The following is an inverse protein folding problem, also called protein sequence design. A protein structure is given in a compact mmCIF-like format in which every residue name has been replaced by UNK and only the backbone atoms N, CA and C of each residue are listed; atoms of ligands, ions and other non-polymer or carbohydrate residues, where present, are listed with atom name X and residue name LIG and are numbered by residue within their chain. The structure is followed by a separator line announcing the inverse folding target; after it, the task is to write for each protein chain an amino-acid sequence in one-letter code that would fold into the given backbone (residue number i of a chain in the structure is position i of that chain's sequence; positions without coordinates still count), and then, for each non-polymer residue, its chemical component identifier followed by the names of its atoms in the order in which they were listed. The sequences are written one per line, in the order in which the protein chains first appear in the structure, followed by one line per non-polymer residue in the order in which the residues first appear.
data_IF_721800435301
#
_entry.id   IF_721800435301
#
_cell.length_a   1.000
_cell.length_b   1.000
_cell.length_c   1.000
_cell.angle_alpha   90.00
_cell.angle_beta   90.00
_cell.angle_gamma   90.00
#
_symmetry.space_group_name_H-M   'P 1'
#
loop_
_entity.id
_entity.type
_entity.pdbx_description
1 polymer ?
#
# COMPACT_ATOMS: atom_id res chain seq x y z
N UNK A 1 -65.88 -25.24 -10.63
CA UNK A 1 -65.90 -23.95 -10.10
C UNK A 1 -64.05 -23.92 -8.75
N UNK A 2 -64.67 -24.34 -7.80
CA UNK A 2 -63.88 -24.19 -6.40
C UNK A 2 -63.39 -24.73 -6.51
N UNK A 3 -62.81 -26.21 -7.07
CA UNK A 3 -61.62 -26.82 -6.91
C UNK A 3 -60.60 -26.46 -7.88
N UNK A 4 -60.82 -26.15 -8.74
CA UNK A 4 -59.85 -25.45 -9.96
C UNK A 4 -59.24 -23.77 -9.01
N UNK A 5 -60.35 -22.99 -8.82
CA UNK A 5 -59.01 -21.75 -8.04
C UNK A 5 -58.24 -22.03 -6.67
N UNK A 6 -58.84 -23.31 -6.20
CA UNK A 6 -58.36 -23.87 -4.96
C UNK A 6 -56.50 -24.28 -5.53
N UNK A 7 -56.59 -25.41 -6.24
CA UNK A 7 -55.01 -26.05 -7.14
C UNK A 7 -54.53 -24.41 -7.53
N UNK A 8 -55.14 -23.63 -7.93
CA UNK A 8 -54.62 -22.43 -8.87
C UNK A 8 -53.67 -21.84 -7.51
N UNK A 9 -54.18 -21.24 -6.18
CA UNK A 9 -54.20 -20.43 -4.99
C UNK A 9 -52.82 -21.54 -4.11
N UNK A 10 -53.18 -23.27 -4.33
CA UNK A 10 -51.53 -24.08 -3.85
C UNK A 10 -50.49 -23.71 -4.83
N UNK A 11 -51.13 -23.97 -6.01
CA UNK A 11 -49.45 -23.82 -6.90
C UNK A 11 -49.01 -22.67 -7.09
N UNK A 12 -49.51 -21.23 -6.40
CA UNK A 12 -49.43 -19.95 -6.60
C UNK A 12 -48.86 -19.74 -5.41
N UNK A 13 -48.86 -20.05 -4.23
CA UNK A 13 -47.88 -20.53 -2.59
C UNK A 13 -47.26 -21.20 -2.71
N UNK A 14 -47.05 -22.20 -3.59
CA UNK A 14 -46.02 -23.14 -3.93
C UNK A 14 -44.77 -22.70 -4.38
N UNK A 15 -45.01 -21.68 -5.40
CA UNK A 15 -43.72 -21.06 -5.68
C UNK A 15 -43.50 -19.74 -5.26
N UNK A 16 -44.14 -19.29 -4.20
CA UNK A 16 -43.59 -17.85 -3.54
C UNK A 16 -42.81 -19.17 -2.21
N UNK A 17 -42.67 -20.16 -1.80
CA UNK A 17 -42.91 -20.59 -0.71
C UNK A 17 -41.13 -20.83 -1.60
N UNK A 18 -41.11 -21.87 -2.82
CA UNK A 18 -39.86 -22.09 -3.51
C UNK A 18 -38.93 -20.74 -3.93
N UNK A 19 -39.66 -19.60 -4.25
CA UNK A 19 -38.94 -18.83 -4.38
C UNK A 19 -38.23 -17.97 -3.32
N UNK A 20 -38.91 -18.11 -1.93
CA UNK A 20 -38.18 -17.68 -0.55
C UNK A 20 -37.34 -18.59 -0.47
N UNK A 21 -37.55 -19.77 -0.66
CA UNK A 21 -36.04 -20.77 -0.16
C UNK A 21 -34.73 -21.08 -0.88
N UNK A 22 -35.32 -20.67 -2.36
CA UNK A 22 -33.95 -20.44 -3.40
C UNK A 22 -32.88 -19.10 -2.83
N UNK A 23 -34.16 -18.15 -2.60
CA UNK A 23 -33.60 -17.06 -1.86
C UNK A 23 -32.77 -16.90 -0.73
N UNK A 24 -32.93 -17.67 0.45
CA UNK A 24 -32.50 -18.15 1.41
C UNK A 24 -31.36 -18.91 1.28
N UNK A 25 -31.31 -19.76 0.08
CA UNK A 25 -30.12 -20.77 -0.09
C UNK A 25 -28.88 -20.24 -0.23
N UNK A 26 -29.11 -18.86 -1.55
CA UNK A 26 -28.70 -17.81 -2.01
C UNK A 26 -27.82 -17.30 -0.87
N UNK A 27 -28.74 -16.35 0.13
CA UNK A 27 -27.84 -15.63 0.89
C UNK A 27 -26.95 -16.86 1.91
N UNK A 28 -27.30 -18.14 2.18
CA UNK A 28 -26.50 -18.26 2.97
C UNK A 28 -25.09 -18.72 1.99
N UNK A 29 -25.14 -19.11 1.14
CA UNK A 29 -23.94 -19.23 0.36
C UNK A 29 -22.77 -18.45 -0.14
N UNK A 30 -23.78 -17.02 -0.48
CA UNK A 30 -22.44 -15.70 -0.52
C UNK A 30 -21.94 -15.77 1.00
N UNK A 31 -22.81 -15.87 2.10
CA UNK A 31 -22.15 -15.51 3.41
C UNK A 31 -21.26 -16.24 3.80
N UNK A 32 -21.49 -17.57 3.51
CA UNK A 32 -20.50 -19.04 3.22
C UNK A 32 -18.90 -18.71 2.62
N UNK A 33 -19.41 -18.18 1.40
CA UNK A 33 -18.36 -17.87 0.12
C UNK A 33 -17.14 -16.43 1.34
N UNK A 34 -18.18 -15.50 1.36
CA UNK A 34 -17.31 -14.00 2.28
C UNK A 34 -16.50 -14.53 3.19
N UNK A 35 -17.15 -15.36 4.23
CA UNK A 35 -16.66 -16.05 5.31
C UNK A 35 -14.97 -16.87 4.83
N UNK A 36 -15.22 -17.76 3.73
CA UNK A 36 -13.83 -18.13 3.03
C UNK A 36 -12.81 -17.16 2.71
N UNK A 37 -13.50 -15.73 1.92
CA UNK A 37 -12.26 -15.24 1.18
C UNK A 37 -12.18 -14.47 2.71
N UNK A 38 -12.75 -14.02 3.72
CA UNK A 38 -11.90 -13.38 4.66
C UNK A 38 -10.77 -14.16 5.46
N UNK A 39 -11.29 -15.72 5.63
CA UNK A 39 -10.54 -16.90 6.57
C UNK A 39 -8.91 -16.42 5.67
N UNK A 40 -9.13 -17.02 4.40
CA UNK A 40 -7.93 -16.88 3.54
C UNK A 40 -7.06 -15.63 3.91
N UNK A 41 -7.85 -14.20 3.48
CA UNK A 41 -6.96 -13.22 3.60
C UNK A 41 -6.31 -13.17 5.15
N UNK A 42 -7.24 -13.51 6.06
CA UNK A 42 -6.36 -13.56 7.71
C UNK A 42 -5.05 -15.06 7.65
N UNK A 43 -5.25 -16.14 6.61
CA UNK A 43 -4.38 -16.63 6.67
C UNK A 43 -3.47 -16.41 6.38
N UNK A 44 -3.34 -15.87 5.40
CA UNK A 44 -2.34 -15.12 4.42
C UNK A 44 -1.32 -13.97 4.92
N UNK A 45 -2.28 -13.04 5.82
CA UNK A 45 -1.62 -12.28 6.59
C UNK A 45 -0.98 -12.49 8.08
N UNK A 46 -1.21 -13.90 8.73
CA UNK A 46 -0.85 -14.28 9.84
C UNK A 46 0.39 -15.20 9.48
N UNK A 47 0.65 -15.62 8.00
CA UNK A 47 1.63 -16.04 7.36
C UNK A 47 3.13 -15.23 7.00
N UNK A 48 2.25 -14.50 6.63
CA UNK A 48 3.50 -12.80 6.35
C UNK A 48 3.77 -12.29 7.46
N UNK A 49 2.79 -12.24 8.65
CA UNK A 49 3.72 -11.38 10.31
C UNK A 49 4.31 -12.62 10.75
N UNK A 50 4.39 -13.91 10.22
CA UNK A 50 5.34 -15.22 10.94
C UNK A 50 6.40 -15.36 10.16
N UNK A 51 6.43 -14.90 8.76
CA UNK A 51 7.60 -14.05 8.35
C UNK A 51 8.91 -13.55 8.78
N UNK A 52 7.99 -12.43 8.80
CA UNK A 52 8.41 -10.87 9.06
C UNK A 52 9.17 -11.15 10.35
N UNK A 53 8.55 -11.58 11.21
CA UNK A 53 9.27 -12.17 12.46
C UNK A 53 10.17 -13.20 11.96
N UNK A 54 10.29 -13.76 12.23
CA UNK A 54 11.46 -14.74 11.61
C UNK A 54 12.83 -14.26 11.16
N UNK A 55 12.58 -13.01 10.22
CA UNK A 55 13.49 -12.44 9.12
C UNK A 55 14.12 -11.52 10.49
N UNK A 56 13.33 -11.08 11.25
CA UNK A 56 13.41 -9.51 12.46
C UNK A 56 14.39 -10.62 13.38
N UNK A 57 13.95 -11.88 13.90
CA UNK A 57 14.33 -13.05 14.87
C UNK A 57 16.14 -13.28 14.43
N UNK A 58 16.44 -13.54 13.08
CA UNK A 58 17.40 -13.76 12.45
C UNK A 58 18.00 -12.32 12.38
N UNK A 59 17.81 -11.72 11.97
CA UNK A 59 18.69 -10.53 11.87
C UNK A 59 19.15 -9.83 13.70
N UNK A 60 18.36 -10.08 14.20
CA UNK A 60 18.56 -9.97 16.02
C UNK A 60 20.08 -10.71 16.55
N UNK A 61 19.82 -12.16 16.04
CA UNK A 61 20.79 -12.94 16.10
C UNK A 61 22.19 -12.51 15.28
N UNK A 62 22.06 -12.26 13.94
CA UNK A 62 23.27 -11.91 13.00
C UNK A 62 23.88 -10.85 13.86
N UNK A 63 23.04 -10.13 14.48
CA UNK A 63 23.54 -8.39 15.44
C UNK A 63 24.61 -9.15 16.47
N UNK A 64 23.62 -10.40 16.89
CA UNK A 64 24.20 -9.94 18.77
C UNK A 64 25.33 -11.57 18.57
N UNK A 65 25.36 -12.13 17.46
CA UNK A 65 26.52 -12.97 17.34
C UNK A 65 27.93 -12.20 16.44
N UNK A 66 27.43 -10.89 15.83
CA UNK A 66 28.46 -10.18 15.25
C UNK A 66 28.99 -9.58 16.80
N UNK A 67 28.28 -9.09 17.55
CA UNK A 67 28.73 -8.01 18.99
C UNK A 67 29.51 -9.46 19.69
N UNK A 68 29.10 -10.59 19.81
CA UNK A 68 29.73 -11.59 20.37
C UNK A 68 31.05 -11.67 19.98
N UNK A 69 31.24 -11.90 18.43
CA UNK A 69 32.65 -12.04 18.13
C UNK A 69 33.83 -10.83 17.57
N UNK A 70 32.96 -9.54 18.38
CA UNK A 70 33.62 -8.19 18.50
C UNK A 70 33.97 -8.11 20.12
N UNK A 71 33.45 -9.06 20.91
CA UNK A 71 34.25 -8.82 22.17
C UNK A 71 33.17 -7.37 23.23
N UNK A 72 32.17 -7.08 22.19
CA UNK A 72 31.27 -5.94 23.50
C UNK A 72 30.59 -6.43 24.50
N UNK A 73 30.44 -5.82 25.39
CA UNK A 73 29.77 -6.46 26.94
C UNK A 73 27.79 -5.91 26.16
N UNK A 74 27.62 -6.85 26.96
CA UNK A 74 25.72 -6.86 26.81
C UNK A 74 25.08 -5.42 27.26
N UNK A 75 24.50 -5.06 26.91
CA UNK A 75 24.07 -3.66 27.27
C UNK A 75 22.35 -3.60 27.84
N UNK A 76 22.52 -3.87 29.19
CA UNK A 76 20.94 -3.91 30.20
C UNK A 76 20.28 -2.81 30.31
N UNK A 77 18.93 -2.51 30.22
CA UNK A 77 17.98 -0.97 29.95
C UNK A 77 17.69 -0.27 30.84
N UNK A 78 18.67 -0.18 31.66
CA UNK A 78 18.35 1.12 33.09
C UNK A 78 19.83 1.68 33.10
N UNK A 79 19.49 2.85 32.47
CA UNK A 79 20.20 4.47 33.23
C UNK A 79 19.69 5.64 32.12
N UNK A 80 19.12 6.48 33.02
CA UNK A 80 18.35 7.70 31.98
C UNK A 80 19.47 8.87 32.27
N UNK A 81 19.01 9.67 30.98
CA UNK A 81 19.51 11.13 31.21
C UNK A 81 20.58 12.16 30.97
N UNK A 82 20.34 13.15 30.82
CA UNK A 82 20.64 13.71 28.80
C UNK A 82 21.36 15.19 28.52
N UNK A 83 21.85 14.66 27.46
CA UNK A 83 22.29 15.62 26.73
C UNK A 83 22.48 15.81 25.01
N UNK A 84 21.99 16.29 23.92
CA UNK A 84 22.25 17.03 23.03
C UNK A 84 23.86 16.57 22.38
N UNK A 85 23.07 15.93 20.92
CA UNK A 85 24.02 15.73 19.74
C UNK A 85 23.37 15.03 19.02
N UNK A 86 22.90 15.48 17.51
CA UNK A 86 22.51 14.75 16.42
C UNK A 86 23.50 13.86 15.80
N UNK A 87 22.75 12.77 15.28
CA UNK A 87 22.66 12.00 14.31
C UNK A 87 22.14 10.95 13.74
N UNK A 88 21.22 10.69 12.99
CA UNK A 88 20.93 10.38 11.40
C UNK A 88 21.72 8.27 11.31
N UNK A 89 20.72 7.85 10.73
CA UNK A 89 20.65 6.89 9.93
C UNK A 89 22.03 5.50 10.13
N UNK A 90 21.04 4.50 9.75
CA UNK A 90 21.25 3.22 9.37
C UNK A 90 20.45 2.37 9.26
N UNK A 91 19.91 2.49 8.38
CA UNK A 91 19.33 1.27 7.17
C UNK A 91 20.00 0.31 7.49
N UNK A 92 18.61 -0.68 7.47
CA UNK A 92 19.06 -1.95 7.33
C UNK A 92 18.36 -2.42 5.51
N UNK A 93 19.32 -1.90 5.11
CA UNK A 93 19.25 -2.22 3.75
C UNK A 93 19.57 -3.49 3.52
N UNK A 94 18.26 -4.56 3.29
CA UNK A 94 18.70 -5.69 2.14
C UNK A 94 17.91 -5.28 0.82
N UNK A 95 18.62 -5.58 -0.17
CA UNK A 95 18.35 -5.36 -1.68
C UNK A 95 16.98 -6.16 -1.81
N UNK A 96 15.97 -5.41 -1.40
CA UNK A 96 14.50 -5.72 -2.50
C UNK A 96 14.33 -5.54 -3.77
N UNK A 97 14.37 -7.04 -3.99
CA UNK A 97 14.15 -7.09 -5.74
C UNK A 97 13.20 -5.92 -6.28
N UNK A 98 13.88 -5.62 -7.33
CA UNK A 98 12.70 -4.83 -7.99
C UNK A 98 10.87 -5.20 -8.36
N UNK A 99 11.16 -6.18 -8.28
CA UNK A 99 9.83 -7.40 -8.10
C UNK A 99 8.78 -6.37 -7.24
N UNK A 100 9.39 -6.66 -5.84
CA UNK A 100 8.91 -6.29 -4.83
C UNK A 100 8.24 -4.70 -4.77
N UNK A 101 9.27 -3.98 -4.52
CA UNK A 101 9.10 -2.37 -4.97
C UNK A 101 8.15 -2.43 -6.18
N UNK A 102 8.22 -2.61 -6.86
CA UNK A 102 6.97 -2.93 -7.94
C UNK A 102 5.80 -2.94 -7.81
N UNK A 103 5.30 -4.16 -6.66
CA UNK A 103 4.31 -4.68 -6.22
C UNK A 103 3.84 -3.54 -5.06
N UNK A 104 4.69 -3.39 -4.07
CA UNK A 104 4.23 -1.89 -3.20
C UNK A 104 3.74 -0.88 -4.23
N UNK A 105 4.31 -0.41 -4.83
CA UNK A 105 3.77 1.12 -5.83
C UNK A 105 2.66 0.96 -6.38
N UNK A 106 2.02 -0.32 -7.24
CA UNK A 106 0.79 -0.69 -7.66
C UNK A 106 -0.21 -1.22 -6.40
N UNK A 107 0.20 -1.45 -5.07
CA UNK A 107 -0.78 -1.58 -3.89
C UNK A 107 -1.05 -0.37 -3.62
N UNK A 108 0.14 0.60 -3.42
CA UNK A 108 -0.24 2.11 -3.07
C UNK A 108 -1.31 2.75 -4.05
N UNK A 109 -0.89 3.21 -5.17
CA UNK A 109 -1.52 3.77 -6.62
C UNK A 109 -3.58 2.86 -6.20
N UNK A 110 -3.10 1.39 -5.95
CA UNK A 110 -4.50 0.73 -5.81
C UNK A 110 -5.14 1.15 -4.21
N UNK A 111 -4.53 1.24 -3.70
CA UNK A 111 -5.15 1.78 -1.92
C UNK A 111 -6.00 3.59 -2.64
N UNK A 112 -4.99 4.18 -3.07
CA UNK A 112 -5.08 5.83 -3.50
C UNK A 112 -6.84 5.72 -4.32
N UNK A 113 -6.75 4.61 -5.07
CA UNK A 113 -8.15 4.57 -6.07
C UNK A 113 -9.10 4.08 -5.25
N UNK A 114 -9.04 2.92 -4.45
CA UNK A 114 -10.10 2.29 -4.04
C UNK A 114 -10.54 3.16 -2.71
N UNK A 115 -9.84 4.32 -2.21
CA UNK A 115 -10.34 5.36 -1.39
C UNK A 115 -11.42 6.52 -1.81
N UNK A 116 -11.03 6.68 -2.95
CA UNK A 116 -11.30 7.56 -3.55
C UNK A 116 -12.09 7.31 -5.30
N UNK A 117 -12.53 6.27 -5.13
CA UNK A 117 -14.23 5.35 -5.90
C UNK A 117 -14.98 6.41 -6.89
N UNK A 118 -15.18 7.31 -6.33
CA UNK A 118 -16.20 8.36 -6.81
C UNK A 118 -15.48 9.79 -7.26
N UNK A 119 -14.11 9.74 -6.67
CA UNK A 119 -13.52 11.26 -7.31
C UNK A 119 -12.35 10.94 -8.30
N UNK A 120 -12.47 10.25 -9.36
CA UNK A 120 -11.35 9.49 -10.82
C UNK A 120 -10.90 10.72 -11.53
N UNK A 121 -11.40 12.15 -11.41
CA UNK A 121 -10.89 12.68 -11.84
C UNK A 121 -9.72 13.47 -11.07
N UNK A 122 -9.70 13.22 -9.82
CA UNK A 122 -9.31 13.90 -8.63
C UNK A 122 -7.55 12.31 -8.63
N UNK A 123 -8.15 11.42 -8.81
CA UNK A 123 -7.13 10.56 -8.63
C UNK A 123 -6.47 10.25 -9.88
N UNK A 124 -7.17 10.70 -10.93
CA UNK A 124 -6.25 11.02 -12.45
C UNK A 124 -5.29 12.23 -11.77
N UNK A 125 -5.90 12.93 -11.76
CA UNK A 125 -5.05 14.36 -11.01
C UNK A 125 -3.65 14.37 -10.54
N UNK A 126 -4.04 13.22 -9.64
CA UNK A 126 -3.06 12.92 -8.63
C UNK A 126 -2.13 12.20 -9.24
N UNK A 127 -2.39 10.49 -10.71
CA UNK A 127 -1.37 10.06 -10.65
C UNK A 127 -0.52 11.19 -12.06
N UNK A 128 -1.24 11.85 -12.34
CA UNK A 128 -0.39 12.80 -12.82
C UNK A 128 0.83 13.86 -12.27
N UNK A 129 0.17 14.00 -11.77
CA UNK A 129 1.06 15.13 -10.64
C UNK A 129 2.49 14.04 -9.86
N UNK A 130 2.14 12.75 -9.80
CA UNK A 130 3.31 11.52 -9.09
C UNK A 130 4.05 11.36 -10.28
N UNK A 131 3.01 11.37 -11.37
CA UNK A 131 4.04 11.42 -12.96
C UNK A 131 4.96 12.72 -13.16
N UNK A 132 4.38 13.66 -12.91
CA UNK A 132 5.25 14.91 -13.55
C UNK A 132 6.59 14.83 -12.19
N UNK A 133 6.56 14.39 -11.31
CA UNK A 133 8.05 14.71 -9.55
C UNK A 133 8.64 13.49 -10.33
N UNK A 134 8.50 12.44 -10.63
CA UNK A 134 9.31 11.21 -10.96
C UNK A 134 9.76 11.04 -12.02
N UNK A 135 8.82 11.84 -13.15
CA UNK A 135 9.35 11.88 -14.77
C UNK A 135 10.58 13.23 -14.63
N UNK A 136 10.44 14.46 -13.89
CA UNK A 136 11.40 15.39 -13.88
C UNK A 136 12.44 15.10 -13.65
N UNK A 137 12.47 14.07 -11.94
CA UNK A 137 13.80 13.16 -11.37
C UNK A 137 14.58 12.68 -12.82
N UNK A 138 13.48 11.57 -13.39
CA UNK A 138 14.11 10.53 -14.35
C UNK A 138 14.66 11.40 -15.87
N UNK A 139 14.31 12.43 -15.99
CA UNK A 139 14.63 13.64 -17.32
C UNK A 139 16.14 14.07 -16.10
N UNK A 140 15.83 15.25 -15.39
CA UNK A 140 17.23 15.78 -15.13
C UNK A 140 17.58 15.28 -13.31
N UNK A 141 18.21 14.15 -13.14
CA UNK A 141 18.53 13.89 -11.77
C UNK A 141 19.14 14.12 -11.07
N UNK A 142 20.07 15.22 -11.51
CA UNK A 142 21.13 16.21 -11.30
C UNK A 142 20.27 18.07 -10.38
N UNK A 143 19.38 17.88 -10.98
CA UNK A 143 18.39 19.05 -10.44
C UNK A 143 17.94 18.98 -9.42
N UNK A 144 18.42 19.85 -8.33
CA UNK A 144 17.84 19.97 -7.04
C UNK A 144 16.42 20.02 -7.02
N UNK A 145 16.52 21.79 -8.06
CA UNK A 145 14.13 22.13 -7.85
C UNK A 145 13.65 20.81 -7.85
N UNK A 146 14.05 19.69 -8.93
CA UNK A 146 12.92 18.25 -9.09
C UNK A 146 13.29 17.47 -7.68
N UNK A 147 14.32 17.09 -7.43
CA UNK A 147 14.18 16.41 -5.98
C UNK A 147 13.69 16.98 -4.97
N UNK A 148 13.15 18.48 -4.69
CA UNK A 148 12.84 18.98 -3.55
C UNK A 148 10.95 19.21 -4.22
N UNK A 149 10.33 18.58 -2.73
CA UNK A 149 8.60 18.89 -2.82
C UNK A 149 8.83 19.58 -1.72
N UNK A 150 7.32 20.45 -1.63
CA UNK A 150 6.91 21.52 -0.69
C UNK A 150 5.45 20.63 -0.36
N UNK A 151 6.03 19.97 0.88
CA UNK A 151 4.58 19.28 1.58
C UNK A 151 3.56 20.82 1.78
N UNK A 152 3.81 22.03 2.29
CA UNK A 152 2.83 23.01 2.51
C UNK A 152 2.45 23.08 0.86
N UNK A 153 2.81 22.89 -0.17
CA UNK A 153 1.94 23.45 -1.63
C UNK A 153 0.42 22.68 -1.38
N UNK A 154 -0.57 23.70 -1.79
CA UNK A 154 -1.76 23.55 -1.99
C UNK A 154 -2.36 22.50 -2.80
N UNK A 155 -1.86 22.82 -3.78
CA UNK A 155 -1.73 21.51 -5.21
C UNK A 155 -1.17 20.87 -4.96
N UNK A 156 0.22 20.15 -3.95
CA UNK A 156 0.32 19.42 -3.45
C UNK A 156 -0.50 18.48 -2.49
N UNK A 157 -0.75 19.10 -1.37
CA UNK A 157 -1.69 18.77 -0.32
C UNK A 157 -3.34 18.20 -1.09
N UNK A 158 -3.69 18.94 -1.83
CA UNK A 158 -4.88 18.30 -2.46
C UNK A 158 -4.77 17.07 -3.66
N UNK A 159 -3.61 16.80 -4.14
CA UNK A 159 -3.74 15.87 -5.19
C UNK A 159 -3.02 14.40 -4.74
N UNK A 160 -1.82 14.63 -3.73
CA UNK A 160 -0.45 13.46 -3.01
C UNK A 160 -0.54 13.57 -1.45
N UNK A 161 -0.81 14.75 -1.00
CA UNK A 161 -0.34 14.82 0.50
C UNK A 161 -1.49 14.03 1.60
N UNK A 162 -2.96 14.57 1.02
CA UNK A 162 -4.30 14.32 1.42
C UNK A 162 -4.81 12.77 0.79
N UNK A 163 -4.31 12.27 -0.52
CA UNK A 163 -4.11 11.08 -0.31
C UNK A 163 -3.67 9.51 -0.06
N UNK A 164 -4.31 8.95 0.73
CA UNK A 164 -3.64 7.83 1.23
C UNK A 164 -2.41 7.16 0.46
N UNK A 165 -1.81 6.90 0.56
CA UNK A 165 -0.91 6.09 -0.61
C UNK A 165 -0.04 6.84 -1.16
N UNK A 166 -0.23 8.60 -1.43
CA UNK A 166 0.47 9.37 -2.36
C UNK A 166 2.18 9.60 -2.13
N UNK A 167 2.19 10.09 -0.62
CA UNK A 167 3.49 10.04 0.07
C UNK A 167 4.25 8.46 0.04
N UNK A 168 3.89 7.61 0.27
CA UNK A 168 4.14 6.33 0.13
C UNK A 168 4.78 5.64 -0.85
N UNK A 169 3.92 6.11 -2.08
CA UNK A 169 4.53 5.76 -2.97
C UNK A 169 5.97 6.68 -3.54
N UNK A 170 5.75 7.63 -3.15
CA UNK A 170 7.03 9.01 -3.11
C UNK A 170 8.22 8.33 -2.26
N UNK A 171 7.90 7.92 -1.15
CA UNK A 171 8.55 7.17 -0.35
C UNK A 171 9.39 5.71 -0.92
N UNK A 172 8.47 5.36 -1.96
CA UNK A 172 9.36 3.99 -2.28
C UNK A 172 10.45 4.37 -4.29
N UNK A 173 9.62 5.30 -4.52
CA UNK A 173 10.53 6.40 -5.06
C UNK A 173 12.29 6.78 -4.70
N UNK A 174 12.11 6.73 -3.33
CA UNK A 174 13.34 7.01 -2.71
C UNK A 174 13.38 8.78 -2.12
N UNK A 175 12.43 9.63 -2.06
CA UNK A 175 11.92 10.93 -1.33
C UNK A 175 11.64 10.59 0.09
N UNK A 176 12.55 11.24 0.75
CA UNK A 176 12.84 10.92 2.39
C UNK A 176 12.09 12.65 2.82
N UNK A 177 11.22 12.80 3.78
CA UNK A 177 10.80 13.42 4.89
C UNK A 177 11.49 14.57 5.33
N UNK A 178 12.33 15.30 5.33
CA UNK A 178 13.42 16.44 5.45
C UNK A 178 12.85 16.60 7.42
N UNK A 179 13.80 16.80 8.57
CA UNK A 179 13.03 16.75 9.44
C UNK A 179 12.48 18.00 9.80
N UNK A 180 12.34 18.86 9.06
CA UNK A 180 11.42 19.52 9.41
C UNK A 180 9.90 19.33 9.19
N UNK A 181 9.57 18.42 8.54
CA UNK A 181 8.42 17.77 8.31
C UNK A 181 7.98 18.55 7.09
N UNK A 182 8.23 19.49 6.59
CA UNK A 182 7.75 20.52 5.60
C UNK A 182 8.34 20.18 4.04
N UNK A 183 9.44 19.39 3.98
CA UNK A 183 9.56 18.95 2.38
C UNK A 183 9.89 17.31 2.37
N UNK A 184 9.47 17.22 1.06
CA UNK A 184 10.27 15.48 0.55
C UNK A 184 11.40 16.15 -0.12
N UNK A 185 12.38 15.18 0.03
CA UNK A 185 13.61 15.35 -0.59
C UNK A 185 14.23 13.94 -1.39
N UNK A 186 14.72 14.24 -2.28
CA UNK A 186 15.29 12.98 -2.96
C UNK A 186 16.97 13.02 -3.07
N UNK A 187 17.86 12.50 -2.07
CA UNK A 187 18.80 12.59 -1.97
C UNK A 187 19.41 12.15 -3.32
N UNK A 188 20.78 12.33 -3.96
CA UNK A 188 21.22 12.37 -5.55
C UNK A 188 21.77 10.55 -5.26
N UNK A 189 22.40 10.22 -3.97
CA UNK A 189 23.09 9.02 -4.09
C UNK A 189 21.86 7.85 -3.88
N UNK A 190 20.35 8.06 -3.44
CA UNK A 190 19.11 7.38 -3.66
C UNK A 190 18.32 7.38 -5.08
N UNK A 191 18.76 8.32 -5.87
CA UNK A 191 17.98 8.23 -7.48
C UNK A 191 18.46 6.92 -7.87
N UNK A 192 17.31 6.02 -7.74
CA UNK A 192 17.53 4.81 -8.61
C UNK A 192 16.76 4.93 -9.77
N UNK A 193 17.17 4.81 -10.87
CA UNK A 193 16.84 5.19 -12.45
C UNK A 193 15.82 4.10 -12.38
N UNK A 194 15.93 2.89 -12.29
CA UNK A 194 15.50 1.69 -12.45
C UNK A 194 13.97 1.55 -11.72
N UNK A 195 13.94 2.12 -10.45
CA UNK A 195 12.81 2.39 -9.63
C UNK A 195 11.78 3.29 -10.42
N UNK A 196 12.74 4.55 -10.78
CA UNK A 196 12.03 6.01 -11.03
C UNK A 196 11.13 5.19 -12.63
N UNK A 197 11.78 4.33 -13.63
CA UNK A 197 11.34 3.96 -14.68
C UNK A 197 9.98 3.25 -14.70
N UNK A 198 10.35 2.67 -13.66
CA UNK A 198 8.90 1.11 -12.85
C UNK A 198 8.13 2.03 -12.70
N UNK A 199 8.54 3.24 -11.63
CA UNK A 199 7.35 3.85 -10.94
C UNK A 199 6.31 5.12 -11.98
N UNK A 200 6.91 5.60 -13.23
CA UNK A 200 6.66 6.24 -13.99
C UNK A 200 5.91 5.35 -15.06
N UNK A 201 6.20 3.84 -15.56
CA UNK A 201 5.30 2.76 -16.20
C UNK A 201 4.12 2.56 -15.39
N UNK A 202 4.21 1.74 -14.22
CA UNK A 202 3.37 1.43 -13.34
C UNK A 202 2.40 2.69 -13.07
N UNK A 203 2.39 4.32 -12.67
CA UNK A 203 1.43 5.29 -13.38
C UNK A 203 0.97 5.92 -13.90
N UNK A 204 1.89 5.48 -15.78
CA UNK A 204 0.88 5.12 -16.75
C UNK A 204 -0.03 4.80 -17.39
N UNK A 205 0.36 2.97 -16.53
CA UNK A 205 -0.78 2.11 -16.50
C UNK A 205 -1.34 2.40 -15.97
N UNK A 206 -1.85 3.13 -14.32
CA UNK A 206 -2.52 3.39 -13.68
C UNK A 206 -3.73 4.87 -14.45
N UNK A 207 -3.11 5.40 -15.16
CA UNK A 207 -3.86 6.46 -16.03
C UNK A 207 -4.14 5.99 -17.11
N UNK A 208 -3.96 4.65 -17.82
CA UNK A 208 -4.37 4.68 -18.92
C UNK A 208 -5.29 3.31 -19.42
N UNK A 209 -4.83 3.22 -18.18
CA UNK A 209 -6.36 1.57 -17.31
C UNK A 209 -7.69 1.93 -16.84
N UNK A 210 -8.43 1.86 -17.56
CA UNK A 210 -9.65 2.18 -16.94
C UNK A 210 -10.12 1.07 -15.78
N UNK A 211 -9.34 0.17 -15.81
CA UNK A 211 -10.02 -1.09 -14.50
C UNK A 211 -8.48 -1.53 -13.68
N UNK A 212 -7.30 -0.12 -13.69
CA UNK A 212 -6.79 -0.48 -12.41
C UNK A 212 -7.00 -0.43 -11.36
N UNK A 213 -6.56 -1.55 -10.37
CA UNK A 213 -7.00 -1.61 -9.25
C UNK A 213 -8.83 -2.33 -8.45
N UNK A 214 -9.20 -2.74 -9.81
CA UNK A 214 -10.17 -3.80 -9.65
C UNK A 214 -10.01 -5.25 -9.33
N UNK A 215 -9.03 -5.59 -8.95
CA UNK A 215 -8.61 -6.59 -7.99
C UNK A 215 -8.43 -7.19 -6.83
#
# INVERSE_FOLDING_TARGET
MRKLELGLLEGKRERIRIGKELLEAKRIEEENERKRIMALRKAEKEEEKRAREKIRQKLEEDKAERRRKLGLPPENPETAKPSTAQVEDKKSSLPVKPATKAEYMRDCLRALKQHHKDEDARVKGSFQTLLAYVGNVAKNPDEEKFRKIRLNNPTFQDRVGSLHGGIDFLGLCGFEKLQDGEFLFLPRDKVDMAILNTAGSELNSAIANPFFGVL
#
